data_IF_750009741232
#
_entry.id   IF_750009741232
#
_cell.length_a   1.000
_cell.length_b   1.000
_cell.length_c   1.000
_cell.angle_alpha   90.00
_cell.angle_beta   90.00
_cell.angle_gamma   90.00
#
_symmetry.space_group_name_H-M   'P 1'
#
loop_
_entity.id
_entity.type
_entity.pdbx_description
1 polymer ?
#
# COMPACT_ATOMS: atom_id res chain seq x y z
N UNK A 1 10.18 -12.90 12.85
CA UNK A 1 9.59 -11.49 11.94
C UNK A 1 10.16 -10.78 10.87
N UNK A 2 9.95 -10.76 9.95
CA UNK A 2 10.93 -9.88 9.09
C UNK A 2 10.72 -8.53 9.59
N UNK A 3 11.85 -7.88 9.79
CA UNK A 3 12.04 -6.33 9.70
C UNK A 3 12.09 -5.66 8.58
N UNK A 4 11.49 -4.77 8.04
CA UNK A 4 11.90 -4.00 6.53
C UNK A 4 13.22 -3.20 7.09
N UNK A 5 14.21 -3.27 6.26
CA UNK A 5 15.12 -2.37 6.59
C UNK A 5 15.02 -1.38 5.10
N UNK A 6 14.76 0.09 5.41
CA UNK A 6 14.98 1.15 4.86
C UNK A 6 14.03 2.15 5.09
N UNK A 7 13.75 2.97 4.29
CA UNK A 7 12.89 4.34 4.68
C UNK A 7 11.40 3.47 4.78
N UNK A 8 10.94 4.38 6.09
CA UNK A 8 9.80 3.31 6.10
C UNK A 8 8.43 3.82 5.13
N UNK A 9 7.71 2.73 5.25
CA UNK A 9 7.07 2.13 4.34
C UNK A 9 5.85 3.79 4.45
N UNK A 10 5.41 4.40 3.40
CA UNK A 10 4.38 5.86 3.78
C UNK A 10 2.92 5.24 3.90
N UNK A 11 2.72 6.13 4.91
CA UNK A 11 1.45 5.89 5.51
C UNK A 11 0.39 6.51 5.07
N UNK A 12 -0.95 6.18 5.19
CA UNK A 12 -2.21 6.69 3.75
C UNK A 12 -2.60 7.50 4.64
N UNK A 13 -2.51 8.12 6.01
CA UNK A 13 -2.85 8.94 6.61
C UNK A 13 -2.22 10.27 6.03
N UNK A 14 -1.22 10.33 5.13
CA UNK A 14 -0.92 11.65 4.25
C UNK A 14 -1.17 11.84 2.86
N UNK A 15 -1.82 12.79 2.76
CA UNK A 15 -2.26 13.20 1.57
C UNK A 15 -1.28 13.23 0.60
N UNK A 16 -0.04 14.02 0.84
CA UNK A 16 0.89 14.10 0.36
C UNK A 16 1.48 12.89 -0.15
N UNK A 17 1.65 11.70 0.79
CA UNK A 17 2.45 10.35 0.60
C UNK A 17 1.26 9.19 0.05
N UNK A 18 0.16 9.69 -0.07
CA UNK A 18 -1.18 8.48 -0.64
C UNK A 18 -0.86 8.20 -1.71
N UNK A 19 -0.11 8.98 -2.53
CA UNK A 19 0.15 8.29 -4.35
C UNK A 19 0.59 7.65 -4.35
N UNK A 20 1.93 7.85 -3.28
CA UNK A 20 3.29 6.71 -3.14
C UNK A 20 2.79 5.34 -2.40
N UNK A 21 1.98 5.87 -1.30
CA UNK A 21 1.20 4.74 -0.55
C UNK A 21 0.58 3.57 -1.51
N UNK A 22 -0.18 3.97 -1.99
CA UNK A 22 -1.32 3.33 -3.17
C UNK A 22 0.13 2.32 -4.13
N UNK A 23 0.61 3.50 -4.77
CA UNK A 23 1.77 2.62 -5.55
C UNK A 23 2.65 1.33 -4.84
N UNK A 24 3.17 1.44 -3.75
CA UNK A 24 3.80 0.59 -3.18
C UNK A 24 3.25 -0.60 -2.82
N UNK A 25 1.62 -0.43 -2.23
CA UNK A 25 0.94 -1.55 -1.63
C UNK A 25 0.24 -2.41 -3.09
N UNK A 26 0.46 -1.84 -4.21
CA UNK A 26 -0.02 -2.18 -5.37
C UNK A 26 1.57 -3.16 -6.12
N UNK A 27 2.60 -2.88 -6.01
CA UNK A 27 4.36 -3.05 -6.15
C UNK A 27 4.11 -4.62 -5.10
N UNK A 28 3.83 -4.37 -3.85
CA UNK A 28 3.71 -5.57 -2.80
C UNK A 28 2.99 -6.72 -2.59
N UNK A 29 1.74 -6.12 -3.44
CA UNK A 29 0.45 -7.27 -3.10
C UNK A 29 -0.38 -7.64 -4.37
N UNK A 30 -0.35 -6.77 -5.13
CA UNK A 30 -0.67 -7.36 -6.83
C UNK A 30 0.52 -8.13 -7.21
N UNK A 31 -0.40 -9.20 -8.45
CA UNK A 31 0.34 -9.97 -9.24
C UNK A 31 1.04 -9.24 -10.75
N UNK A 32 2.31 -9.29 -10.87
CA UNK A 32 2.14 -8.22 -11.85
C UNK A 32 3.62 -8.68 -12.57
N UNK A 33 3.85 -8.55 -13.77
CA UNK A 33 4.92 -8.74 -14.74
C UNK A 33 5.51 -7.71 -15.50
N UNK A 34 4.72 -6.24 -15.76
CA UNK A 34 4.76 -5.07 -16.47
C UNK A 34 4.65 -4.27 -15.28
N UNK A 35 4.69 -3.07 -15.45
CA UNK A 35 4.30 -1.72 -14.87
C UNK A 35 2.22 -1.56 -15.26
N UNK A 36 2.19 -2.32 -16.46
CA UNK A 36 1.16 -2.02 -17.64
C UNK A 36 -0.07 -3.38 -16.33
N UNK A 37 0.68 -3.85 -15.87
CA UNK A 37 -0.25 -4.60 -14.89
C UNK A 37 -1.05 -3.89 -13.58
N UNK A 38 0.38 -3.11 -13.20
CA UNK A 38 0.27 -2.25 -11.86
C UNK A 38 -0.97 -1.60 -12.19
N UNK A 39 -0.96 -0.62 -13.42
CA UNK A 39 -2.07 0.69 -13.71
C UNK A 39 -2.41 0.39 -15.41
N UNK A 40 -3.60 1.24 -15.24
CA UNK A 40 -3.63 1.38 -16.89
C UNK A 40 -3.42 2.64 -17.21
N UNK A 41 -3.25 3.05 -18.68
CA UNK A 41 -2.55 4.15 -18.78
C UNK A 41 -3.90 5.47 -18.95
N UNK A 42 -3.74 6.16 -17.84
CA UNK A 42 -4.73 7.45 -17.11
C UNK A 42 -5.14 7.35 -16.18
N UNK A 43 -4.88 6.50 -15.66
CA UNK A 43 -5.85 6.21 -14.42
C UNK A 43 -4.44 6.69 -13.45
N UNK A 44 -4.91 6.90 -11.81
CA UNK A 44 -4.00 7.50 -11.00
C UNK A 44 -3.83 6.28 -10.00
N UNK A 45 -2.63 6.57 -9.46
CA UNK A 45 -2.37 4.89 -8.17
C UNK A 45 -3.41 4.92 -7.16
N UNK A 46 -4.11 5.75 -6.84
CA UNK A 46 -5.30 5.80 -5.77
C UNK A 46 -6.27 4.60 -6.42
N UNK A 47 -6.85 5.33 -7.83
CA UNK A 47 -7.72 4.79 -8.56
C UNK A 47 -7.42 3.14 -8.47
N UNK A 48 -5.95 3.29 -9.14
CA UNK A 48 -5.58 1.81 -9.63
C UNK A 48 -5.51 0.64 -7.75
N UNK A 49 -5.42 1.28 -7.11
CA UNK A 49 -5.28 0.61 -5.72
C UNK A 49 -6.56 0.59 -5.19
N UNK A 50 -7.45 1.54 -5.36
CA UNK A 50 -9.05 1.34 -5.38
C UNK A 50 -9.46 0.06 -5.66
N UNK A 51 -9.57 -0.38 -6.90
CA UNK A 51 -9.71 -1.18 -8.25
C UNK A 51 -9.17 -2.55 -7.24
N UNK A 52 -7.81 -2.95 -7.07
CA UNK A 52 -6.79 -3.44 -6.95
C UNK A 52 -7.81 -4.15 -5.25
N UNK A 53 -8.18 -3.30 -4.28
CA UNK A 53 -8.85 -3.49 -2.64
C UNK A 53 -9.86 -4.46 -3.05
N UNK A 54 -10.73 -4.29 -4.14
CA UNK A 54 -12.35 -4.96 -4.20
C UNK A 54 -12.15 -6.39 -4.71
N UNK A 55 -10.74 -6.90 -5.23
CA UNK A 55 -10.13 -7.60 -5.70
C UNK A 55 -9.60 -8.67 -4.77
N UNK A 56 -9.16 -8.18 -3.75
CA UNK A 56 -7.95 -8.38 -2.90
C UNK A 56 -8.80 -9.39 -1.98
N UNK A 57 -8.44 -10.54 -1.25
CA UNK A 57 -8.69 -11.54 -0.26
C UNK A 57 -8.76 -10.35 0.98
N UNK A 58 -9.64 -11.13 1.91
CA UNK A 58 -9.51 -10.34 3.29
C UNK A 58 -8.34 -10.82 4.16
N UNK A 59 -7.59 -11.47 3.93
CA UNK A 59 -6.57 -12.19 4.38
C UNK A 59 -5.20 -10.62 3.86
N UNK A 60 -5.55 -10.37 2.69
CA UNK A 60 -4.25 -9.00 2.24
C UNK A 60 -4.74 -8.30 2.63
N UNK A 61 -6.20 -7.66 2.93
CA UNK A 61 -6.84 -6.35 3.42
C UNK A 61 -6.29 -6.56 4.52
N UNK A 62 -6.25 -7.29 5.85
CA UNK A 62 -5.65 -7.60 6.83
C UNK A 62 -4.57 -7.07 7.08
N UNK A 63 -3.15 -7.86 6.26
CA UNK A 63 -1.84 -7.09 6.67
C UNK A 63 -1.44 -5.84 5.85
N UNK A 64 -2.47 -5.53 4.81
CA UNK A 64 -2.66 -3.45 4.76
C UNK A 64 -2.44 -2.95 5.62
N UNK A 65 -3.79 -2.99 6.31
CA UNK A 65 -4.20 -2.77 7.41
C UNK A 65 -3.03 -2.66 8.79
N UNK A 66 -2.66 -3.63 8.92
CA UNK A 66 -1.52 -3.84 10.16
C UNK A 66 -0.60 -3.06 9.68
N UNK A 67 -0.42 -2.83 8.76
CA UNK A 67 1.25 -1.91 8.02
C UNK A 67 0.65 -0.61 8.45
N UNK A 68 -0.20 0.01 8.39
CA UNK A 68 -1.20 1.07 8.74
C UNK A 68 -0.90 1.28 10.82
N UNK A 69 -1.55 0.24 11.12
CA UNK A 69 -1.27 0.22 12.47
C UNK A 69 -0.48 0.56 13.08
N UNK A 70 0.62 -0.49 12.97
CA UNK A 70 2.26 -0.26 13.21
C UNK A 70 3.16 1.22 13.21
N UNK A 71 2.56 1.81 12.11
CA UNK A 71 3.15 3.25 11.95
C UNK A 71 2.30 4.09 13.28
N UNK A 72 0.76 4.06 13.43
CA UNK A 72 0.22 4.38 14.86
C UNK A 72 0.86 3.87 15.70
N UNK A 73 0.79 2.84 15.68
CA UNK A 73 1.16 2.12 17.34
C UNK A 73 2.67 2.80 17.49
N UNK A 74 3.49 3.39 16.48
CA UNK A 74 5.15 4.02 16.84
C UNK A 74 4.81 5.14 17.30
N UNK A 75 3.89 5.89 16.25
CA UNK A 75 3.93 7.15 16.60
C UNK A 75 3.29 7.32 18.22
N UNK A 76 2.42 6.73 18.48
CA UNK A 76 2.08 6.37 20.11
C UNK A 76 2.88 6.49 21.33
N UNK A 77 4.31 5.99 20.66
CA UNK A 77 5.35 5.37 21.94
C UNK A 77 6.13 6.46 22.25
N UNK A 78 6.18 7.89 20.85
CA UNK A 78 7.18 9.18 21.02
C UNK A 78 6.60 9.91 21.34
#
# INVERSE_FOLDING_TARGET
VPVPLGASIPRHDKEELYPCYCHLMLLLFKPWTSVSDLHVKGESWSEAFEQFRNTCSASVLSVINNMQILHECRDSRD
#
